data_IF_138906089304
#
_entry.id   IF_138906089304
#
_cell.length_a   1.000
_cell.length_b   1.000
_cell.length_c   1.000
_cell.angle_alpha   90.00
_cell.angle_beta   90.00
_cell.angle_gamma   90.00
#
_symmetry.space_group_name_H-M   'P 1'
#
loop_
_entity.id
_entity.type
_entity.pdbx_description
1 polymer ?
#
# COMPACT_ATOMS: atom_id res chain seq x y z
N UNK A 1 27.52 -12.07 -4.47
CA UNK A 1 26.14 -11.63 -4.29
C UNK A 1 25.39 -12.68 -4.75
N UNK A 2 24.27 -13.17 -3.99
CA UNK A 2 23.46 -14.06 -4.48
C UNK A 2 22.09 -13.26 -5.29
N UNK A 3 22.38 -13.09 -6.58
CA UNK A 3 21.93 -12.00 -7.35
C UNK A 3 20.26 -12.23 -7.46
N UNK A 4 20.03 -13.48 -7.33
CA UNK A 4 18.88 -13.82 -7.41
C UNK A 4 17.66 -13.28 -6.31
N UNK A 5 18.38 -13.73 -4.73
CA UNK A 5 17.72 -12.93 -3.69
C UNK A 5 18.06 -11.55 -3.45
N UNK A 6 19.19 -10.73 -4.29
CA UNK A 6 19.04 -9.43 -4.07
C UNK A 6 17.51 -8.86 -4.89
N UNK A 7 17.74 -9.75 -6.56
CA UNK A 7 16.44 -9.29 -6.98
C UNK A 7 15.44 -9.39 -6.38
N UNK A 8 14.56 -10.69 -5.58
CA UNK A 8 13.24 -10.66 -4.49
C UNK A 8 13.59 -9.79 -3.87
N UNK A 9 14.56 -9.37 -3.14
CA UNK A 9 14.53 -8.25 -1.87
C UNK A 9 14.01 -6.66 -2.45
N UNK A 10 14.21 -6.53 -3.66
CA UNK A 10 13.69 -5.25 -4.47
C UNK A 10 12.55 -5.07 -4.90
N UNK A 11 12.06 -6.83 -5.52
CA UNK A 11 10.82 -6.88 -5.86
C UNK A 11 10.31 -6.46 -4.66
N UNK A 12 10.27 -7.29 -3.34
CA UNK A 12 9.41 -6.75 -2.21
C UNK A 12 9.37 -5.35 -1.73
N UNK A 13 10.15 -4.76 -1.96
CA UNK A 13 10.17 -3.30 -1.56
C UNK A 13 8.78 -2.34 -2.77
N UNK A 14 9.48 -2.96 -3.63
CA UNK A 14 8.64 -2.32 -5.04
C UNK A 14 6.89 -2.64 -4.57
N UNK A 15 7.06 -3.94 -4.56
CA UNK A 15 5.64 -4.49 -4.02
C UNK A 15 4.86 -3.49 -2.91
N UNK A 16 5.41 -3.39 -2.02
CA UNK A 16 5.30 -2.35 -0.46
C UNK A 16 4.94 -1.08 -1.24
N UNK A 17 5.81 -0.60 -2.03
CA UNK A 17 5.45 0.73 -2.33
C UNK A 17 4.19 1.10 -2.81
N UNK A 18 3.76 0.18 -4.09
CA UNK A 18 2.70 0.23 -4.73
C UNK A 18 1.35 -0.17 -4.26
N UNK A 19 1.54 -1.07 -2.72
CA UNK A 19 0.48 -1.14 -1.77
C UNK A 19 -0.10 -0.10 -1.02
N UNK A 20 1.16 0.90 -0.56
CA UNK A 20 0.76 1.86 0.00
C UNK A 20 0.57 3.04 -0.93
N UNK A 21 0.76 3.29 -2.28
CA UNK A 21 0.07 3.91 -3.02
C UNK A 21 -0.92 3.66 -3.40
N UNK A 22 -1.42 2.04 -3.62
CA UNK A 22 -2.93 1.91 -3.97
C UNK A 22 -3.84 2.35 -2.66
N UNK A 23 -3.17 2.08 -2.15
CA UNK A 23 -4.33 2.28 -0.73
C UNK A 23 -4.91 3.71 0.03
N UNK A 24 -3.62 4.73 -0.48
CA UNK A 24 -3.73 6.08 -0.50
C UNK A 24 -4.45 5.98 -1.63
N UNK A 25 -4.42 6.20 -2.67
CA UNK A 25 -5.77 6.20 -4.16
C UNK A 25 -7.31 5.36 -3.58
N UNK A 26 -7.23 4.53 -2.93
CA UNK A 26 -8.60 4.22 -2.54
C UNK A 26 -9.29 5.02 -1.44
N UNK A 27 -8.71 5.29 -0.46
CA UNK A 27 -8.67 6.47 0.38
C UNK A 27 -9.14 7.87 0.15
N UNK A 28 -8.82 8.04 -1.42
CA UNK A 28 -9.95 9.42 -1.88
C UNK A 28 -10.89 8.87 -3.30
N UNK A 29 -10.99 7.79 -3.40
CA UNK A 29 -11.61 7.39 -4.60
C UNK A 29 -13.13 6.85 -3.77
N UNK A 30 -12.72 6.15 -2.66
CA UNK A 30 -13.90 5.11 -2.49
C UNK A 30 -15.19 6.47 -1.56
N UNK A 31 -14.64 7.40 -1.23
CA UNK A 31 -15.81 8.50 -1.13
C UNK A 31 -16.71 9.20 -1.66
N UNK A 32 -15.42 9.26 -2.91
CA UNK A 32 -15.90 10.09 -4.48
C UNK A 32 -16.74 9.31 -4.84
N UNK A 33 -16.65 8.06 -4.68
CA UNK A 33 -17.98 6.68 -5.64
C UNK A 33 -18.84 6.58 -4.77
N UNK A 34 -19.20 6.63 -2.92
CA UNK A 34 -20.20 7.31 -2.54
C UNK A 34 -20.73 7.88 -2.64
N UNK A 35 -20.34 9.23 -2.83
CA UNK A 35 -20.85 10.68 -3.27
C UNK A 35 -21.50 10.41 -4.60
N UNK A 36 -21.03 9.53 -5.99
CA UNK A 36 -21.71 9.34 -7.26
C UNK A 36 -22.78 8.54 -6.85
N UNK A 37 -22.69 7.59 -5.70
CA UNK A 37 -23.75 6.32 -5.52
C UNK A 37 -24.83 6.94 -4.76
N UNK A 38 -24.60 8.05 -3.68
CA UNK A 38 -25.75 8.73 -2.85
C UNK A 38 -26.43 9.72 -4.08
N UNK A 39 -25.81 10.23 -5.00
CA UNK A 39 -26.31 11.03 -5.87
C UNK A 39 -27.38 10.60 -6.64
N UNK A 40 -26.76 9.51 -7.55
CA UNK A 40 -27.52 8.44 -8.13
C UNK A 40 -28.98 8.47 -6.99
N UNK A 41 -28.75 7.47 -6.23
CA UNK A 41 -29.79 6.95 -5.06
C UNK A 41 -30.79 8.26 -5.07
N UNK A 42 -30.07 9.31 -5.13
CA UNK A 42 -31.45 10.71 -4.91
C UNK A 42 -31.79 10.61 -3.40
N UNK A 43 -31.39 9.81 -2.25
CA UNK A 43 -32.05 9.64 -0.83
C UNK A 43 -31.20 9.83 0.32
N UNK A 44 -31.42 10.34 1.40
CA UNK A 44 -30.79 10.56 2.72
C UNK A 44 -30.01 11.48 2.71
N UNK A 45 -28.77 11.31 3.50
CA UNK A 45 -27.80 12.34 3.75
C UNK A 45 -26.38 11.97 3.56
N UNK A 46 -25.79 11.99 2.67
CA UNK A 46 -24.23 11.92 2.73
C UNK A 46 -23.10 12.38 3.70
N UNK A 47 -22.65 11.47 4.24
CA UNK A 47 -20.97 12.16 4.99
C UNK A 47 -19.99 11.02 4.35
N UNK A 48 -18.85 11.74 4.42
CA UNK A 48 -17.81 11.31 3.30
C UNK A 48 -17.26 9.81 4.84
N UNK A 49 -17.31 10.25 5.52
CA UNK A 49 -16.64 9.05 6.87
C UNK A 49 -17.24 8.36 6.91
N UNK A 50 -18.57 7.80 6.25
CA UNK A 50 -18.91 6.07 6.40
C UNK A 50 -18.31 5.50 4.98
N UNK A 51 -17.58 5.91 3.99
CA UNK A 51 -17.16 5.36 3.14
C UNK A 51 -15.34 5.17 2.86
N UNK A 52 -15.12 5.84 4.05
CA UNK A 52 -13.78 5.54 4.85
C UNK A 52 -12.77 4.41 5.17
N UNK A 53 -12.73 4.10 4.67
CA UNK A 53 -11.73 2.26 4.60
C UNK A 53 -10.75 2.79 5.28
N UNK A 54 -10.27 1.63 6.84
CA UNK A 54 -9.28 1.37 7.59
C UNK A 54 -8.30 0.95 6.62
N UNK A 55 -7.23 0.84 6.28
CA UNK A 55 -6.40 0.44 5.33
C UNK A 55 -5.14 0.29 6.18
N UNK A 56 -4.85 0.90 7.92
CA UNK A 56 -3.82 0.53 8.67
C UNK A 56 -3.10 -0.63 9.01
N UNK A 57 -3.91 -1.75 9.06
CA UNK A 57 -3.30 -3.13 9.21
C UNK A 57 -2.13 -3.18 7.75
N UNK A 58 -3.18 -3.24 6.48
CA UNK A 58 -2.50 -3.17 5.14
C UNK A 58 -1.11 -2.80 4.94
N UNK A 59 -1.56 -1.27 5.24
CA UNK A 59 -0.02 -0.16 5.00
C UNK A 59 1.12 -0.33 5.83
N UNK A 60 0.36 -1.07 7.30
CA UNK A 60 1.81 -1.53 8.37
C UNK A 60 2.36 -2.98 7.58
N UNK A 61 1.86 -3.49 7.31
CA UNK A 61 2.10 -5.07 6.65
C UNK A 61 3.15 -4.39 5.58
N UNK A 62 2.77 -3.69 4.51
CA UNK A 62 3.31 -2.90 3.47
C UNK A 62 4.65 -2.29 4.07
N UNK A 63 4.74 -1.57 4.84
CA UNK A 63 6.27 -0.58 5.69
C UNK A 63 7.14 -1.90 6.31
N UNK A 64 6.42 -3.18 6.49
CA UNK A 64 7.09 -4.38 6.89
C UNK A 64 7.82 -5.00 6.43
N UNK A 65 7.17 -4.97 4.95
CA UNK A 65 7.64 -5.27 3.76
C UNK A 65 8.80 -5.04 3.17
N UNK A 66 8.92 -3.57 2.92
CA UNK A 66 9.66 -2.61 2.25
C UNK A 66 11.01 -2.55 3.18
N UNK A 67 10.64 -2.72 5.21
CA UNK A 67 11.66 -2.43 5.72
C UNK A 67 12.44 -3.55 5.94
N UNK A 68 11.89 -4.84 6.07
CA UNK A 68 12.58 -6.38 6.23
C UNK A 68 13.54 -6.03 4.73
N UNK A 69 12.97 -6.25 3.41
CA UNK A 69 13.28 -6.15 1.83
C UNK A 69 14.84 -5.00 1.87
N UNK A 70 14.47 -3.96 2.85
CA UNK A 70 16.16 -2.77 2.71
C UNK A 70 17.05 -3.70 3.69
N UNK A 71 16.47 -4.19 5.07
CA UNK A 71 17.87 -4.34 5.38
C UNK A 71 18.04 -6.06 4.98
N UNK A 72 17.41 -6.79 4.33
CA UNK A 72 18.00 -8.44 4.07
C UNK A 72 18.74 -7.86 2.59
N UNK A 73 18.26 -6.71 1.85
CA UNK A 73 18.89 -6.48 0.68
C UNK A 73 20.50 -5.68 0.58
N UNK A 74 20.46 -4.89 1.81
CA UNK A 74 21.54 -4.48 2.36
C UNK A 74 22.68 -5.49 3.05
N UNK A 75 22.24 -6.42 3.67
CA UNK A 75 22.92 -7.25 4.12
C UNK A 75 23.47 -8.22 3.32
N UNK A 76 22.90 -8.49 2.34
CA UNK A 76 23.53 -9.43 1.00
C UNK A 76 24.09 -8.41 0.29
N UNK A 77 24.39 -7.07 0.35
CA UNK A 77 25.25 -5.87 -0.85
C UNK A 77 26.26 -5.83 0.04
N UNK A 78 26.38 -5.39 1.39
CA UNK A 78 27.83 -6.09 2.40
C UNK A 78 28.18 -7.07 2.29
N UNK A 79 27.55 -8.14 2.62
CA UNK A 79 28.41 -9.69 2.22
C UNK A 79 29.18 -10.07 1.17
N UNK A 80 29.25 -9.25 0.09
CA UNK A 80 29.61 -8.86 -1.41
C UNK A 80 30.47 -8.26 -1.61
N UNK A 81 30.71 -7.02 -0.75
CA UNK A 81 31.75 -6.04 -1.07
C UNK A 81 33.13 -7.22 0.40
#
# INVERSE_FOLDING_TARGET
>A
MNKVLFFFCNLAIFLGILILFTTSILNKVFPMLGYVAFQAAATGSYSPDDYVMNFIAINLFAILLIVIGLVIGYMIYKKSL
#
